data_IF_053381846780
#
_entry.id   IF_053381846780
#
_cell.length_a   1.000
_cell.length_b   1.000
_cell.length_c   1.000
_cell.angle_alpha   90.00
_cell.angle_beta   90.00
_cell.angle_gamma   90.00
#
_symmetry.space_group_name_H-M   'P 1'
#
loop_
_entity.id
_entity.type
_entity.pdbx_description
1 polymer ?
#
# COMPACT_ATOMS: atom_id res chain seq x y z
N UNK A 1 3.06 42.75 -32.22
CA UNK A 1 2.75 43.41 -30.91
C UNK A 1 2.18 42.55 -29.86
N UNK A 2 2.82 41.94 -29.45
CA UNK A 2 2.71 41.01 -27.61
C UNK A 2 2.26 42.01 -26.43
N UNK A 3 0.76 41.97 -26.16
CA UNK A 3 0.41 43.30 -25.82
C UNK A 3 0.48 42.60 -23.75
N UNK A 4 1.23 43.87 -23.21
CA UNK A 4 1.94 43.92 -21.64
C UNK A 4 1.14 43.34 -21.08
N UNK A 5 -0.17 44.12 -21.36
CA UNK A 5 -1.27 43.45 -20.23
C UNK A 5 -1.50 41.66 -20.02
N UNK A 6 -1.14 40.94 -20.89
CA UNK A 6 -1.20 39.31 -21.26
C UNK A 6 0.25 38.70 -20.88
N UNK A 7 0.85 39.49 -20.67
CA UNK A 7 1.98 39.00 -20.15
C UNK A 7 2.28 38.83 -18.70
N UNK A 8 1.56 39.67 -18.25
CA UNK A 8 1.40 40.80 -16.72
C UNK A 8 0.46 39.65 -15.83
N UNK A 9 -0.60 39.43 -16.79
CA UNK A 9 -1.85 38.71 -16.64
C UNK A 9 -1.27 36.97 -16.31
N UNK A 10 -0.63 36.31 -17.12
CA UNK A 10 0.25 35.08 -17.23
C UNK A 10 0.99 35.25 -16.09
N UNK A 11 2.12 36.03 -15.70
CA UNK A 11 2.92 35.80 -14.36
C UNK A 11 2.24 35.91 -13.18
N UNK A 12 1.16 36.90 -13.72
CA UNK A 12 0.07 36.63 -11.91
C UNK A 12 -0.85 35.73 -11.59
N UNK A 13 -0.56 34.52 -12.61
CA UNK A 13 -1.47 33.54 -12.43
C UNK A 13 -0.51 32.13 -12.19
N UNK A 14 0.38 32.46 -12.98
CA UNK A 14 1.59 31.37 -12.95
C UNK A 14 2.39 31.31 -11.38
N UNK A 15 2.23 32.78 -10.83
CA UNK A 15 2.47 33.08 -9.44
C UNK A 15 1.25 32.51 -8.22
N UNK A 16 0.06 32.66 -8.91
CA UNK A 16 -1.17 31.83 -7.73
C UNK A 16 -1.17 30.48 -8.05
N UNK A 17 -0.82 29.86 -9.46
CA UNK A 17 -0.13 28.37 -9.28
C UNK A 17 1.13 27.90 -8.27
N UNK A 18 2.19 28.81 -8.75
CA UNK A 18 3.07 28.16 -7.63
C UNK A 18 3.07 28.35 -6.48
N UNK A 19 2.48 29.14 -6.34
CA UNK A 19 1.98 30.05 -4.16
C UNK A 19 1.27 28.35 -3.96
N UNK A 20 0.67 28.51 -4.73
CA UNK A 20 -0.85 27.30 -4.89
C UNK A 20 0.05 25.34 -4.08
N UNK A 21 0.68 25.74 -5.29
CA UNK A 21 1.67 24.18 -5.69
C UNK A 21 2.03 24.00 -4.22
N UNK A 22 3.44 25.67 -3.85
CA UNK A 22 4.12 25.51 -2.72
C UNK A 22 3.45 25.41 -1.55
N UNK A 23 1.79 25.72 -1.60
CA UNK A 23 1.07 25.70 -0.14
C UNK A 23 0.53 24.00 -0.05
N UNK A 24 0.51 23.58 -1.05
CA UNK A 24 -0.45 21.95 -1.35
C UNK A 24 0.82 21.19 -0.38
N UNK A 25 2.91 21.47 -1.47
CA UNK A 25 2.94 20.39 -1.06
C UNK A 25 4.13 20.46 0.36
N UNK A 26 4.01 22.02 0.87
CA UNK A 26 4.92 22.10 1.99
C UNK A 26 4.18 22.88 3.01
N UNK A 27 3.70 23.79 2.87
CA UNK A 27 2.73 24.32 3.78
C UNK A 27 1.40 24.17 4.09
N UNK A 28 1.27 22.78 3.93
CA UNK A 28 -0.22 21.92 4.30
C UNK A 28 0.42 21.38 5.51
N UNK A 29 1.30 21.11 5.63
CA UNK A 29 1.94 20.37 6.68
C UNK A 29 2.60 21.01 7.71
N UNK A 30 2.75 22.71 7.55
CA UNK A 30 2.76 23.73 8.74
C UNK A 30 1.45 23.93 9.78
N UNK A 31 0.82 23.69 9.00
CA UNK A 31 -0.72 24.07 9.61
C UNK A 31 -1.14 23.06 10.64
N UNK A 32 -1.32 22.97 11.67
CA UNK A 32 -2.05 22.12 12.73
C UNK A 32 -2.99 21.70 12.99
N UNK A 33 -4.01 22.53 12.36
CA UNK A 33 -5.50 23.23 11.93
C UNK A 33 -6.43 21.49 11.53
N UNK A 34 -7.11 21.25 12.70
CA UNK A 34 -7.90 19.93 11.92
C UNK A 34 -8.54 20.13 11.11
N UNK A 35 -9.05 21.13 10.04
CA UNK A 35 -10.11 21.32 9.39
C UNK A 35 -9.96 20.37 8.25
N UNK A 36 -11.47 19.67 7.94
CA UNK A 36 -11.60 18.21 7.17
C UNK A 36 -10.67 18.19 5.72
N UNK A 37 -10.86 19.76 5.55
CA UNK A 37 -10.05 20.25 4.23
C UNK A 37 -8.83 20.22 4.44
N UNK A 38 -8.08 20.54 4.97
CA UNK A 38 -6.46 20.66 5.32
C UNK A 38 -6.12 18.78 5.04
N UNK A 39 -7.23 18.31 6.21
CA UNK A 39 -6.38 16.76 6.13
C UNK A 39 -6.36 16.16 5.34
N UNK A 40 -7.96 16.19 4.11
CA UNK A 40 -7.89 15.72 2.89
C UNK A 40 -6.76 15.96 1.81
N UNK A 41 -6.75 17.36 1.65
CA UNK A 41 -5.58 17.99 1.05
C UNK A 41 -3.98 17.12 1.60
N UNK A 42 -3.96 17.03 2.43
CA UNK A 42 -2.75 16.39 2.88
C UNK A 42 -2.60 14.92 2.97
N UNK A 43 -3.61 14.13 3.18
CA UNK A 43 -4.16 12.87 2.79
C UNK A 43 -3.52 12.17 0.89
N UNK A 44 -3.97 13.21 0.32
CA UNK A 44 -3.96 13.65 -1.44
C UNK A 44 -2.43 13.74 -1.35
N UNK A 45 -2.00 14.57 -0.86
CA UNK A 45 -0.58 15.09 -1.22
C UNK A 45 0.65 13.76 -0.72
N UNK A 46 0.26 12.90 0.53
CA UNK A 46 0.85 11.84 0.94
C UNK A 46 0.66 11.03 -0.21
N UNK A 47 -0.48 10.60 -0.21
CA UNK A 47 -0.99 9.40 -1.36
C UNK A 47 0.09 9.78 -2.53
N UNK A 48 0.08 10.96 -3.43
CA UNK A 48 0.71 11.32 -4.70
C UNK A 48 1.99 11.28 -4.66
N UNK A 49 2.60 11.32 -3.20
CA UNK A 49 4.38 11.21 -2.69
C UNK A 49 4.59 10.10 -2.64
N UNK A 50 3.57 9.41 -1.61
CA UNK A 50 4.17 7.78 -1.45
C UNK A 50 3.55 6.32 -2.80
N UNK A 51 3.14 6.94 -4.05
CA UNK A 51 2.58 6.40 -5.09
C UNK A 51 4.19 6.57 -5.84
N UNK A 52 4.97 7.31 -6.21
CA UNK A 52 5.43 7.89 -6.92
C UNK A 52 7.25 7.35 -5.62
N UNK A 53 7.07 7.77 -4.42
CA UNK A 53 8.79 7.27 -4.08
C UNK A 53 8.78 5.79 -3.70
N UNK A 54 7.57 5.05 -3.73
CA UNK A 54 7.56 3.24 -3.66
C UNK A 54 7.52 2.65 -5.07
N UNK A 55 7.62 3.56 -6.03
CA UNK A 55 7.89 2.76 -7.17
C UNK A 55 6.31 2.26 -8.18
N UNK A 56 5.23 2.25 -7.50
CA UNK A 56 4.07 1.99 -7.37
C UNK A 56 3.51 1.30 -8.82
N UNK A 57 4.24 2.49 -9.59
CA UNK A 57 3.46 2.21 -11.32
C UNK A 57 4.48 0.80 -11.84
N UNK A 58 5.73 0.91 -11.24
CA UNK A 58 6.80 -0.32 -11.24
C UNK A 58 5.96 -1.89 -10.85
N UNK A 59 5.43 -1.55 -10.20
CA UNK A 59 4.52 -2.17 -9.34
C UNK A 59 3.50 -3.10 -10.04
N UNK A 60 2.32 -1.65 -10.49
CA UNK A 60 1.38 -2.06 -11.60
C UNK A 60 1.67 -2.87 -12.88
N UNK A 61 3.15 -2.43 -13.70
CA UNK A 61 3.24 -3.14 -14.94
C UNK A 61 3.85 -4.66 -14.21
N UNK A 62 4.25 -4.49 -13.21
CA UNK A 62 4.66 -6.00 -12.89
C UNK A 62 3.43 -7.15 -12.38
N UNK A 63 2.17 -6.40 -11.98
CA UNK A 63 1.02 -7.21 -11.56
C UNK A 63 0.23 -7.34 -12.75
N UNK A 64 0.49 -6.73 -13.62
CA UNK A 64 -0.15 -5.90 -15.22
C UNK A 64 0.39 -7.68 -15.88
N UNK A 65 1.40 -7.60 -16.03
CA UNK A 65 1.73 -9.21 -16.44
C UNK A 65 1.71 -10.04 -16.21
N UNK A 66 2.11 -10.28 -14.68
CA UNK A 66 2.03 -11.41 -13.79
C UNK A 66 0.59 -11.46 -13.96
N UNK A 67 -0.42 -10.89 -13.68
CA UNK A 67 -2.05 -10.60 -14.54
C UNK A 67 -2.38 -11.73 -15.76
N UNK A 68 -1.78 -11.04 -16.78
CA UNK A 68 -1.90 -11.95 -18.18
C UNK A 68 -1.58 -13.45 -17.77
N UNK A 69 -0.31 -13.15 -17.16
CA UNK A 69 -0.02 -15.23 -17.22
C UNK A 69 -0.75 -15.94 -16.20
N UNK A 70 -1.69 -15.22 -15.76
CA UNK A 70 -1.97 -15.84 -14.75
C UNK A 70 -3.90 -16.30 -15.31
N UNK A 71 -4.07 -15.33 -16.23
CA UNK A 71 -5.60 -14.86 -16.59
C UNK A 71 -6.18 -16.39 -17.00
N UNK A 72 -5.53 -17.28 -17.56
CA UNK A 72 -5.66 -18.95 -18.38
C UNK A 72 -5.91 -19.67 -16.49
N UNK A 73 -4.93 -19.70 -15.64
CA UNK A 73 -5.14 -20.20 -14.46
C UNK A 73 -6.52 -19.99 -13.88
N UNK A 74 -6.40 -18.05 -13.53
CA UNK A 74 -7.57 -17.89 -13.31
C UNK A 74 -9.37 -18.33 -13.83
N UNK A 75 -8.90 -18.34 -15.22
CA UNK A 75 -10.26 -18.40 -16.09
C UNK A 75 -11.00 -19.82 -15.54
N UNK A 76 -9.44 -21.07 -15.89
CA UNK A 76 -10.04 -22.42 -15.69
C UNK A 76 -10.13 -22.42 -14.29
N UNK A 77 -10.03 -22.02 -12.94
CA UNK A 77 -9.97 -22.21 -11.94
C UNK A 77 -12.26 -21.33 -12.04
N UNK A 78 -12.01 -20.77 -11.94
CA UNK A 78 -13.36 -19.65 -12.21
C UNK A 78 -14.47 -20.83 -12.54
N UNK A 79 -14.28 -21.35 -13.98
CA UNK A 79 -15.10 -21.87 -14.88
C UNK A 79 -15.09 -23.55 -13.99
N UNK A 80 -14.15 -23.63 -13.11
CA UNK A 80 -14.22 -25.11 -12.15
C UNK A 80 -15.23 -24.79 -11.24
N UNK A 81 -15.14 -23.86 -10.52
CA UNK A 81 -15.78 -23.79 -10.10
C UNK A 81 -17.81 -23.52 -10.34
N UNK A 82 -17.66 -22.20 -11.12
CA UNK A 82 -18.80 -22.33 -12.15
C UNK A 82 -19.63 -23.72 -12.65
N UNK A 83 -18.80 -24.73 -12.97
CA UNK A 83 -19.31 -25.82 -13.53
C UNK A 83 -19.81 -26.80 -12.25
N UNK A 84 -18.96 -27.12 -10.89
CA UNK A 84 -19.23 -27.23 -9.56
C UNK A 84 -20.73 -27.07 -8.83
N UNK A 85 -20.86 -25.58 -9.42
CA UNK A 85 -22.60 -24.90 -8.82
C UNK A 85 -23.32 -25.19 -9.95
N UNK A 86 -23.00 -25.38 -11.25
CA UNK A 86 -23.89 -25.35 -12.26
C UNK A 86 -24.51 -24.02 -12.63
N UNK A 87 -23.70 -23.08 -12.64
CA UNK A 87 -23.45 -21.93 -13.31
C UNK A 87 -22.65 -21.54 -14.46
N UNK A 88 -22.01 -22.40 -15.01
CA UNK A 88 -20.83 -22.07 -16.18
C UNK A 88 -21.18 -21.52 -17.31
N UNK A 89 -22.71 -21.62 -17.57
CA UNK A 89 -23.52 -20.74 -18.55
C UNK A 89 -23.52 -19.35 -18.11
N UNK A 90 -23.87 -18.64 -17.12
CA UNK A 90 -24.04 -17.99 -16.81
C UNK A 90 -22.35 -17.05 -16.60
N UNK A 91 -21.43 -17.56 -16.45
CA UNK A 91 -20.16 -16.87 -16.05
C UNK A 91 -19.70 -16.96 -17.64
N UNK A 92 -20.04 -17.83 -18.74
CA UNK A 92 -19.69 -17.21 -20.13
C UNK A 92 -20.32 -16.35 -20.74
N UNK A 93 -21.65 -16.45 -20.26
CA UNK A 93 -22.51 -15.07 -20.90
C UNK A 93 -21.83 -14.02 -20.77
N UNK A 94 -21.74 -13.69 -19.39
CA UNK A 94 -21.21 -12.90 -18.30
C UNK A 94 -20.34 -12.33 -19.43
N UNK A 95 -18.95 -13.08 -19.34
CA UNK A 95 -17.56 -12.85 -19.87
C UNK A 95 -17.88 -12.12 -21.42
N UNK A 96 -18.72 -12.52 -22.57
CA UNK A 96 -19.17 -12.26 -23.81
C UNK A 96 -20.05 -10.64 -23.53
N UNK A 97 -20.56 -10.64 -22.71
CA UNK A 97 -21.19 -8.95 -21.81
C UNK A 97 -20.04 -8.23 -22.12
N UNK A 98 -19.45 -8.34 -21.21
CA UNK A 98 -18.39 -7.34 -21.16
C UNK A 98 -17.76 -6.90 -22.04
N UNK A 99 -17.23 -8.01 -22.93
CA UNK A 99 -16.37 -8.12 -23.82
C UNK A 99 -17.00 -8.46 -25.47
N UNK A 100 -18.05 -7.89 -26.18
CA UNK A 100 -18.88 -8.55 -27.11
C UNK A 100 -18.20 -8.43 -28.76
N UNK A 101 -17.02 -7.91 -28.82
CA UNK A 101 -16.14 -7.55 -29.65
C UNK A 101 -15.05 -8.43 -30.09
N UNK A 102 -14.64 -9.53 -28.80
CA UNK A 102 -13.51 -9.72 -28.30
C UNK A 102 -13.97 -11.39 -28.34
N UNK A 103 -15.37 -11.63 -28.89
CA UNK A 103 -16.56 -12.82 -28.35
C UNK A 103 -15.65 -14.08 -29.00
N UNK A 104 -15.09 -14.11 -30.47
CA UNK A 104 -14.36 -14.93 -31.08
C UNK A 104 -12.64 -15.37 -30.11
N UNK A 105 -12.14 -14.31 -29.88
CA UNK A 105 -10.87 -15.02 -28.86
C UNK A 105 -11.13 -15.34 -27.62
N UNK A 106 -12.22 -14.91 -26.80
CA UNK A 106 -12.98 -15.46 -25.63
C UNK A 106 -13.82 -16.87 -26.31
N UNK A 107 -14.33 -16.97 -27.26
CA UNK A 107 -15.00 -18.00 -27.35
C UNK A 107 -13.74 -19.52 -27.42
N UNK A 108 -12.69 -19.07 -28.15
CA UNK A 108 -11.32 -20.34 -28.41
C UNK A 108 -10.53 -20.21 -27.31
N UNK A 109 -10.35 -19.26 -26.36
CA UNK A 109 -9.63 -19.13 -25.01
C UNK A 109 -10.76 -19.82 -23.98
N UNK A 110 -12.06 -20.03 -24.31
CA UNK A 110 -13.01 -20.89 -23.27
C UNK A 110 -13.16 -22.44 -23.63
N UNK A 111 -13.47 -22.02 -24.94
CA UNK A 111 -12.98 -23.17 -25.98
C UNK A 111 -11.71 -24.50 -25.06
N UNK A 112 -10.83 -23.76 -25.19
CA UNK A 112 -9.24 -24.03 -24.47
C UNK A 112 -9.28 -25.01 -23.05
N UNK A 113 -9.69 -23.57 -22.27
CA UNK A 113 -10.11 -24.33 -20.90
C UNK A 113 -11.02 -25.56 -20.89
N UNK A 114 -12.16 -25.30 -21.47
CA UNK A 114 -13.24 -26.42 -21.45
C UNK A 114 -12.56 -27.93 -21.95
N UNK A 115 -11.61 -27.62 -23.25
CA UNK A 115 -10.64 -28.52 -23.10
C UNK A 115 -9.62 -29.25 -22.33
N UNK A 116 -9.40 -28.50 -21.60
CA UNK A 116 -8.27 -28.64 -20.73
C UNK A 116 -8.99 -29.28 -19.51
N UNK A 117 -10.15 -28.63 -19.26
CA UNK A 117 -10.71 -29.45 -17.95
C UNK A 117 -11.47 -30.95 -18.13
N UNK A 118 -11.59 -31.02 -19.34
CA UNK A 118 -12.49 -32.83 -19.65
C UNK A 118 -11.31 -33.21 -19.89
N UNK A 119 -9.97 -33.02 -20.58
CA UNK A 119 -8.75 -33.56 -20.45
C UNK A 119 -8.31 -34.17 -19.16
N UNK A 120 -8.60 -33.64 -18.09
CA UNK A 120 -7.96 -33.45 -16.70
C UNK A 120 -8.14 -34.87 -16.01
N UNK A 121 -8.92 -35.40 -16.68
CA UNK A 121 -9.46 -37.08 -16.26
C UNK A 121 -8.65 -38.07 -16.63
N UNK A 122 -8.13 -37.56 -17.55
CA UNK A 122 -6.82 -38.67 -18.39
C UNK A 122 -5.39 -38.60 -18.29
N UNK A 123 -4.35 -38.90 -17.54
CA UNK A 123 -2.76 -38.94 -17.69
C UNK A 123 -2.34 -37.78 -16.32
N UNK A 124 -1.19 -38.49 -16.36
CA UNK A 124 -0.20 -37.51 -15.66
C UNK A 124 0.52 -36.67 -15.87
N UNK A 125 0.22 -36.11 -17.67
CA UNK A 125 0.75 -34.92 -17.76
C UNK A 125 -0.32 -33.70 -17.30
N UNK A 126 -1.80 -33.81 -16.99
CA UNK A 126 -2.40 -32.72 -16.99
C UNK A 126 -2.39 -32.87 -15.03
N UNK A 127 -1.46 -33.46 -14.19
CA UNK A 127 -0.83 -33.35 -13.30
C UNK A 127 -0.15 -32.50 -13.21
N UNK A 128 0.85 -32.43 -14.02
CA UNK A 128 2.23 -31.37 -13.91
C UNK A 128 1.30 -29.48 -14.74
N UNK A 129 0.54 -29.58 -15.68
CA UNK A 129 -0.27 -28.71 -15.81
C UNK A 129 -0.96 -28.18 -14.96
N UNK A 130 -1.94 -28.75 -14.10
CA UNK A 130 -2.02 -28.30 -12.84
C UNK A 130 -1.59 -27.74 -11.62
N UNK A 131 -0.35 -28.24 -11.38
CA UNK A 131 0.70 -28.16 -10.77
C UNK A 131 0.77 -26.16 -11.33
N UNK A 132 1.62 -26.29 -12.25
CA UNK A 132 1.99 -25.49 -13.24
C UNK A 132 0.71 -24.30 -13.46
N UNK A 133 -0.11 -24.33 -13.20
CA UNK A 133 -1.24 -23.76 -12.77
C UNK A 133 -1.29 -23.25 -11.84
N UNK A 134 -1.67 -24.31 -10.39
CA UNK A 134 -1.49 -23.33 -9.65
C UNK A 134 -0.18 -22.44 -8.62
N UNK A 135 1.06 -23.12 -9.29
CA UNK A 135 2.17 -21.84 -9.01
C UNK A 135 2.09 -21.48 -9.62
N UNK A 136 1.75 -20.25 -10.94
CA UNK A 136 1.16 -19.22 -11.14
C UNK A 136 0.03 -18.53 -10.94
N UNK A 137 -0.75 -19.23 -10.03
CA UNK A 137 -2.29 -18.57 -8.98
C UNK A 137 -1.03 -17.95 -8.00
N UNK A 138 -0.40 -19.00 -7.07
CA UNK A 138 0.27 -18.73 -6.38
C UNK A 138 1.65 -17.58 -6.27
N UNK A 139 1.87 -17.35 -7.48
CA UNK A 139 3.08 -16.25 -7.82
C UNK A 139 2.21 -14.81 -8.13
N UNK A 140 1.22 -14.88 -8.82
CA UNK A 140 0.37 -13.78 -8.63
C UNK A 140 0.08 -12.96 -7.41
N UNK A 141 -0.60 -14.08 -6.66
CA UNK A 141 -1.11 -13.52 -5.39
C UNK A 141 0.40 -13.18 -4.24
N UNK A 142 1.23 -13.69 -4.33
CA UNK A 142 2.63 -13.24 -3.88
C UNK A 142 3.06 -12.15 -3.91
N UNK A 143 2.82 -11.68 -5.60
CA UNK A 143 3.42 -10.45 -6.34
C UNK A 143 2.30 -9.08 -5.53
N UNK A 144 0.96 -9.34 -5.47
CA UNK A 144 -0.09 -8.50 -5.43
C UNK A 144 0.31 -8.53 -3.44
N UNK A 145 -0.13 -9.50 -2.48
CA UNK A 145 0.74 -9.38 -1.50
C UNK A 145 1.79 -8.37 -1.34
N UNK A 146 2.97 -8.64 -2.31
CA UNK A 146 4.41 -7.91 -1.92
C UNK A 146 4.22 -6.66 -2.32
N UNK A 147 3.35 -6.11 -3.26
CA UNK A 147 3.05 -4.87 -3.77
C UNK A 147 1.93 -4.12 -2.48
N UNK A 148 1.23 -4.60 -2.09
CA UNK A 148 0.80 -4.11 -0.76
C UNK A 148 1.47 -3.67 0.53
N UNK A 149 2.51 -4.89 0.79
CA UNK A 149 3.17 -4.71 1.89
C UNK A 149 3.94 -3.87 1.76
N UNK A 150 4.73 -3.42 0.29
CA UNK A 150 5.55 -2.28 0.06
C UNK A 150 5.18 -1.27 0.26
N UNK A 151 3.74 -0.95 0.03
CA UNK A 151 2.66 0.27 0.49
C UNK A 151 2.82 0.68 2.13
N UNK A 152 2.63 -0.29 2.50
CA UNK A 152 2.47 -0.57 3.99
C UNK A 152 3.98 -0.55 5.35
N UNK A 153 5.01 -0.83 3.69
CA UNK A 153 6.44 -0.83 4.66
C UNK A 153 6.78 -2.06 5.28
N UNK A 154 6.06 -3.04 5.18
CA UNK A 154 6.41 -4.09 5.91
C UNK A 154 7.18 -5.18 5.33
N UNK A 155 8.30 -5.72 6.01
CA UNK A 155 9.61 -6.40 5.11
C UNK A 155 9.40 -7.98 5.81
N UNK A 156 8.77 -8.28 6.65
CA UNK A 156 8.53 -9.55 7.04
C UNK A 156 7.57 -10.18 6.23
N UNK A 157 7.12 -11.19 5.08
CA UNK A 157 6.21 -11.80 4.58
C UNK A 157 5.47 -13.17 5.80
N UNK A 158 4.03 -13.34 5.23
CA UNK A 158 3.23 -14.29 6.30
C UNK A 158 4.06 -15.61 6.31
N UNK A 159 3.65 -16.52 7.30
CA UNK A 159 4.39 -18.07 7.16
C UNK A 159 3.52 -18.59 6.39
N UNK A 160 4.20 -19.46 5.53
CA UNK A 160 3.20 -20.30 4.16
C UNK A 160 1.98 -21.08 4.63
N UNK A 161 1.86 -21.57 5.99
CA UNK A 161 0.65 -22.07 6.44
C UNK A 161 -0.80 -20.85 6.37
N UNK A 162 -0.02 -19.74 7.26
CA UNK A 162 -0.88 -18.39 6.94
C UNK A 162 -1.17 -18.18 5.35
N UNK A 163 -0.30 -17.95 5.01
CA UNK A 163 -1.02 -17.90 3.74
C UNK A 163 -1.86 -18.55 2.57
N UNK A 164 -1.47 -19.75 2.66
CA UNK A 164 -2.44 -20.83 2.26
C UNK A 164 -3.79 -20.66 2.38
N UNK A 165 -3.85 -20.47 4.29
CA UNK A 165 -5.30 -20.38 4.63
C UNK A 165 -6.14 -19.01 4.38
N UNK A 166 -5.14 -17.95 4.34
CA UNK A 166 -5.75 -16.42 3.63
C UNK A 166 -6.04 -16.43 2.56
N UNK A 167 -4.97 -17.10 1.66
CA UNK A 167 -4.98 -17.11 0.00
C UNK A 167 -6.30 -18.08 -0.22
N UNK A 168 -6.64 -19.34 0.21
CA UNK A 168 -7.86 -19.92 -0.33
C UNK A 168 -8.79 -19.11 0.57
N UNK A 169 -9.27 -18.50 1.25
CA UNK A 169 -10.31 -17.28 2.19
C UNK A 169 -10.56 -16.67 0.41
N UNK A 170 -9.31 -15.45 0.16
CA UNK A 170 -9.25 -14.32 -0.81
C UNK A 170 -10.03 -15.30 -1.98
N UNK A 171 -9.49 -16.40 -2.36
CA UNK A 171 -9.67 -17.08 -3.67
C UNK A 171 -11.33 -17.66 -3.75
N UNK A 172 -11.96 -18.04 -2.50
CA UNK A 172 -13.08 -18.19 -2.40
C UNK A 172 -14.41 -16.87 -2.61
N UNK A 173 -13.76 -16.06 -1.49
CA UNK A 173 -15.18 -14.62 -1.16
C UNK A 173 -14.26 -13.93 -2.29
N UNK A 174 -13.81 -13.47 -3.03
CA UNK A 174 -13.66 -12.57 -4.28
C UNK A 174 -13.98 -12.89 -5.62
N UNK A 175 -13.89 -13.99 -5.79
CA UNK A 175 -14.92 -14.72 -6.89
C UNK A 175 -16.03 -14.85 -7.05
N UNK A 176 -16.58 -15.46 -5.53
CA UNK A 176 -17.84 -15.12 -5.52
C UNK A 176 -18.72 -13.79 -5.52
N UNK A 177 -17.76 -12.89 -4.70
CA UNK A 177 -18.75 -11.34 -4.62
C UNK A 177 -18.66 -10.75 -6.36
N UNK A 178 -17.76 -11.17 -6.93
CA UNK A 178 -17.53 -10.57 -8.54
C UNK A 178 -18.60 -11.48 -9.35
N UNK A 179 -18.87 -12.84 -9.07
CA UNK A 179 -20.22 -13.61 -9.39
C UNK A 179 -21.35 -13.06 -9.38
N UNK A 180 -21.40 -12.29 -7.72
CA UNK A 180 -22.42 -11.86 -7.45
C UNK A 180 -22.88 -10.46 -7.98
N UNK A 181 -21.96 -9.81 -7.94
CA UNK A 181 -22.11 -8.44 -8.86
C UNK A 181 -22.38 -8.54 -10.54
N UNK A 182 -21.69 -9.81 -10.75
CA UNK A 182 -21.87 -10.19 -11.76
C UNK A 182 -23.19 -10.40 -12.47
N UNK A 183 -24.05 -11.22 -11.68
CA UNK A 183 -25.17 -11.67 -11.60
C UNK A 183 -26.08 -10.74 -11.63
N UNK A 184 -26.13 -9.82 -10.89
CA UNK A 184 -26.89 -8.56 -10.93
C UNK A 184 -26.84 -7.86 -12.11
N UNK A 185 -25.76 -7.52 -13.22
CA UNK A 185 -25.94 -7.23 -14.20
C UNK A 185 -26.61 -7.84 -15.41
N UNK A 186 -26.56 -8.95 -14.87
CA UNK A 186 -27.71 -9.98 -16.27
C UNK A 186 -28.94 -9.94 -15.51
N UNK A 187 -29.04 -9.84 -14.69
CA UNK A 187 -30.79 -9.29 -14.11
C UNK A 187 -31.20 -7.79 -14.78
N UNK A 188 -29.95 -6.80 -14.94
CA UNK A 188 -30.57 -5.69 -15.92
C UNK A 188 -30.31 -5.66 -17.27
N UNK A 189 -29.90 -7.21 -17.94
CA UNK A 189 -30.19 -6.84 -19.55
C UNK A 189 -31.84 -6.90 -19.74
N UNK A 190 -31.80 -6.37 -21.13
CA UNK A 190 -33.05 -6.05 -21.80
C UNK A 190 -33.56 -7.10 -21.45
N UNK A 191 -33.38 -8.31 -21.91
CA UNK A 191 -34.09 -9.79 -21.60
C UNK A 191 -35.14 -9.93 -20.72
N UNK A 192 -34.83 -9.67 -19.59
CA UNK A 192 -35.48 -10.07 -17.91
C UNK A 192 -36.26 -8.72 -18.41
N UNK A 193 -36.23 -7.70 -18.51
CA UNK A 193 -36.89 -6.19 -18.30
C UNK A 193 -38.26 -6.62 -19.19
N UNK A 194 -37.74 -6.96 -19.93
CA UNK A 194 -39.38 -7.89 -21.38
C UNK A 194 -40.00 -7.99 -20.85
N UNK A 195 -39.69 -9.96 -20.05
CA UNK A 195 -40.38 -10.42 -19.36
C UNK A 195 -40.80 -10.19 -18.04
N UNK A 196 -40.57 -9.27 -17.32
CA UNK A 196 -41.12 -8.61 -16.22
C UNK A 196 -42.54 -7.81 -16.67
N UNK A 197 -43.92 -8.31 -15.78
CA UNK A 197 -45.11 -7.51 -16.53
C UNK A 197 -45.74 -5.94 -16.13
N UNK A 198 -44.29 -5.54 -14.77
CA UNK A 198 -43.94 -4.31 -14.52
C UNK A 198 -43.93 -2.93 -15.04
N UNK A 199 -43.90 -2.50 -16.23
CA UNK A 199 -43.23 -1.92 -16.65
C UNK A 199 -42.92 -0.50 -16.07
N UNK A 200 -43.92 -0.14 -14.66
CA UNK A 200 -43.53 0.92 -14.06
C UNK A 200 -42.80 1.14 -13.04
N UNK A 201 -42.51 -0.10 -12.63
CA UNK A 201 -41.49 -0.52 -11.60
C UNK A 201 -39.82 -0.53 -12.58
N UNK A 202 -39.37 -0.58 -13.48
CA UNK A 202 -38.54 -0.25 -14.12
C UNK A 202 -36.95 0.62 -13.93
N UNK A 203 -37.91 1.96 -13.70
CA UNK A 203 -36.74 2.80 -13.22
C UNK A 203 -36.12 2.93 -11.91
N UNK A 204 -37.00 2.06 -10.68
CA UNK A 204 -36.35 1.67 -9.42
C UNK A 204 -35.60 0.24 -9.31
N UNK A 205 -36.06 -0.24 -9.67
CA UNK A 205 -35.47 -1.40 -10.02
C UNK A 205 -33.71 -1.43 -10.98
N UNK A 206 -34.09 -0.53 -11.66
CA UNK A 206 -32.41 -0.59 -12.22
C UNK A 206 -31.65 -0.13 -11.42
N UNK A 207 -32.10 1.76 -11.16
CA UNK A 207 -31.63 2.05 -9.73
C UNK A 207 -30.93 1.23 -8.96
N UNK A 208 -31.91 0.38 -8.24
CA UNK A 208 -31.59 -0.20 -7.23
C UNK A 208 -30.32 -1.44 -8.12
N UNK A 209 -30.38 -2.10 -9.24
CA UNK A 209 -29.16 -2.77 -9.47
C UNK A 209 -28.38 -2.33 -9.46
N UNK A 210 -28.10 -0.95 -10.15
CA UNK A 210 -27.22 -0.31 -10.47
C UNK A 210 -26.02 0.19 -9.10
N UNK A 211 -27.05 0.29 -7.85
CA UNK A 211 -26.51 0.41 -6.58
C UNK A 211 -26.15 -0.75 -6.03
N UNK A 212 -26.61 -1.48 -6.11
CA UNK A 212 -25.85 -3.32 -5.48
C UNK A 212 -24.94 -3.31 -6.99
N UNK A 213 -24.84 -3.25 -7.92
CA UNK A 213 -23.43 -3.70 -8.36
C UNK A 213 -22.19 -2.15 -7.95
N UNK A 214 -22.48 -1.00 -7.61
CA UNK A 214 -21.18 -0.15 -7.02
C UNK A 214 -21.19 -0.87 -5.36
N UNK A 215 -22.10 -1.02 -5.13
CA UNK A 215 -21.98 -2.03 -3.84
C UNK A 215 -21.21 -2.95 -3.17
N UNK A 216 -21.29 -3.52 -4.26
CA UNK A 216 -20.45 -4.98 -4.40
C UNK A 216 -19.07 -4.75 -4.76
N UNK A 217 -19.06 -4.15 -5.55
CA UNK A 217 -17.32 -3.30 -6.03
C UNK A 217 -16.73 -2.54 -5.10
N UNK A 218 -17.27 -2.01 -4.29
CA UNK A 218 -17.07 -1.46 -3.26
C UNK A 218 -16.72 -2.37 -2.36
N UNK A 219 -17.42 -2.90 -1.75
CA UNK A 219 -17.01 -4.38 -0.79
C UNK A 219 -16.20 -5.23 -0.94
N UNK A 220 -15.74 -5.27 -2.59
CA UNK A 220 -14.72 -6.28 -3.32
C UNK A 220 -13.24 -5.13 -2.96
N UNK A 221 -13.44 -3.87 -2.93
CA UNK A 221 -12.21 -3.30 -2.73
C UNK A 221 -12.12 -3.18 -1.61
N UNK A 222 -12.79 -3.01 -0.36
CA UNK A 222 -12.75 -2.82 0.52
C UNK A 222 -12.11 -4.08 1.61
N UNK A 223 -12.44 -5.76 1.07
CA UNK A 223 -12.47 -7.04 1.46
C UNK A 223 -10.32 -6.66 0.91
N UNK A 224 -10.25 -6.41 -0.25
CA UNK A 224 -9.03 -6.57 -1.10
C UNK A 224 -7.99 -5.64 0.32
N UNK A 225 -8.61 -4.22 0.54
CA UNK A 225 -7.47 -3.50 1.47
C UNK A 225 -7.50 -3.94 3.25
N UNK A 226 -8.41 -4.63 3.32
CA UNK A 226 -8.25 -5.51 4.86
C UNK A 226 -7.56 -6.52 4.31
N UNK A 227 -7.78 -7.96 3.59
CA UNK A 227 -7.38 -9.01 3.71
C UNK A 227 -6.16 -9.14 3.22
N UNK A 228 -5.62 -8.34 1.99
CA UNK A 228 -4.62 -8.17 1.27
C UNK A 228 -3.09 -7.97 2.39
N UNK A 229 -2.95 -6.93 2.66
CA UNK A 229 -2.24 -6.77 3.64
C UNK A 229 -1.70 -7.18 4.53
N UNK A 230 -0.31 -7.54 5.34
CA UNK A 230 0.46 -8.17 6.71
C UNK A 230 -0.05 -7.29 7.52
N UNK A 231 -0.99 -7.06 7.79
CA UNK A 231 -1.28 -5.50 8.68
C UNK A 231 -2.50 -5.35 8.94
N UNK A 232 -2.49 -5.07 10.25
CA UNK A 232 -4.29 -4.45 10.85
C UNK A 232 -4.69 -3.16 10.23
N UNK A 233 -5.69 -3.37 9.13
CA UNK A 233 -6.16 -2.06 8.57
C UNK A 233 -7.20 -1.64 9.52
N UNK A 234 -7.44 -0.52 9.53
CA UNK A 234 -9.00 0.10 10.18
C UNK A 234 -10.03 -0.05 9.15
N UNK A 235 -10.94 -0.80 9.37
CA UNK A 235 -12.23 -0.71 8.65
C UNK A 235 -12.51 0.85 7.52
N UNK A 236 -12.57 1.49 8.73
CA UNK A 236 -13.36 2.76 8.45
C UNK A 236 -12.31 3.33 7.02
N UNK A 237 -10.92 3.31 7.28
CA UNK A 237 -10.44 3.75 6.37
C UNK A 237 -10.12 2.92 5.15
N UNK A 238 -10.62 1.60 5.19
CA UNK A 238 -10.44 0.27 3.67
C UNK A 238 -11.89 0.89 3.46
N UNK A 239 -13.07 1.18 4.13
CA UNK A 239 -14.16 1.82 3.65
C UNK A 239 -14.06 2.95 2.72
N UNK A 240 -13.58 3.94 3.17
CA UNK A 240 -13.25 5.39 2.60
C UNK A 240 -12.48 5.18 1.24
N UNK A 241 -11.34 4.38 1.06
CA UNK A 241 -10.53 3.99 0.04
C UNK A 241 -11.23 3.46 -1.18
N UNK A 242 -11.65 1.93 -0.24
CA UNK A 242 -12.50 1.19 -1.07
C UNK A 242 -13.44 1.93 -2.45
N UNK A 243 -14.53 2.96 -1.36
CA UNK A 243 -15.46 3.92 -2.26
C UNK A 243 -14.88 4.22 -3.70
N UNK A 244 -13.71 5.54 -3.14
CA UNK A 244 -12.75 6.33 -4.41
C UNK A 244 -12.32 4.66 -5.02
N UNK A 245 -11.59 4.11 -5.07
CA UNK A 245 -11.27 2.99 -5.98
C UNK A 245 -12.49 2.32 -6.76
N UNK A 246 -13.47 2.44 -6.22
CA UNK A 246 -14.62 0.95 -7.17
C UNK A 246 -15.43 2.53 -7.76
N UNK A 247 -15.38 3.60 -7.48
CA UNK A 247 -15.60 4.95 -8.54
C UNK A 247 -14.35 4.81 -9.48
N UNK A 248 -13.28 5.13 -9.10
CA UNK A 248 -11.79 5.14 -10.49
C UNK A 248 -12.04 3.82 -11.37
N UNK A 249 -12.66 2.62 -10.69
CA UNK A 249 -13.07 1.77 -11.64
C UNK A 249 -14.02 1.47 -12.40
N UNK A 250 -15.33 1.86 -12.24
CA UNK A 250 -16.52 2.24 -12.89
C UNK A 250 -16.06 3.53 -13.77
N UNK A 251 -15.64 4.64 -13.55
CA UNK A 251 -14.99 5.17 -14.80
C UNK A 251 -14.20 4.53 -15.91
N UNK A 252 -13.21 3.65 -15.59
CA UNK A 252 -12.04 3.34 -15.89
C UNK A 252 -12.90 2.20 -17.02
N UNK A 253 -13.98 1.75 -16.45
CA UNK A 253 -14.56 0.73 -17.04
C UNK A 253 -15.55 1.15 -18.28
N UNK A 254 -16.51 2.13 -18.17
CA UNK A 254 -16.75 2.50 -18.98
C UNK A 254 -16.09 3.63 -19.82
N UNK A 255 -15.10 3.95 -20.25
CA UNK A 255 -13.80 4.62 -20.45
C UNK A 255 -13.19 3.49 -21.59
N UNK A 256 -13.13 2.01 -20.78
CA UNK A 256 -12.90 1.13 -21.81
C UNK A 256 -13.70 0.62 -22.70
N UNK A 257 -15.05 0.63 -22.32
CA UNK A 257 -16.31 0.40 -23.43
C UNK A 257 -16.70 0.96 -23.98
N UNK A 258 -16.50 2.31 -23.81
CA UNK A 258 -16.67 3.32 -24.80
C UNK A 258 -15.38 3.50 -25.88
N UNK A 259 -14.05 3.56 -25.43
CA UNK A 259 -13.07 3.42 -26.30
C UNK A 259 -13.36 2.27 -26.90
N UNK A 260 -13.34 1.11 -26.98
CA UNK A 260 -13.28 -0.25 -27.73
C UNK A 260 -14.63 -0.12 -28.69
N UNK A 261 -15.78 0.22 -28.19
CA UNK A 261 -16.63 0.85 -29.25
C UNK A 261 -16.13 1.95 -30.52
N UNK A 262 -15.40 2.50 -30.04
CA UNK A 262 -15.01 3.43 -31.07
C UNK A 262 -13.70 2.62 -32.04
N UNK A 263 -12.95 2.59 -31.47
CA UNK A 263 -11.67 1.48 -32.06
C UNK A 263 -12.11 0.48 -32.67
N UNK A 264 -13.28 -0.11 -32.62
CA UNK A 264 -13.86 -1.01 -33.17
C UNK A 264 -14.54 -0.77 -35.03
N UNK A 265 -15.09 1.11 -34.75
CA UNK A 265 -15.57 1.22 -35.86
C UNK A 265 -14.02 1.30 -36.97
N UNK A 266 -12.75 1.31 -36.12
CA UNK A 266 -11.60 1.68 -37.21
C UNK A 266 -10.60 0.32 -37.50
N UNK A 267 -11.59 -0.60 -37.28
CA UNK A 267 -10.44 -1.90 -37.32
C UNK A 267 -10.11 -2.53 -38.74
N UNK A 268 -10.41 -1.74 -39.48
CA UNK A 268 -9.40 -1.76 -40.90
C UNK A 268 -8.54 -2.44 -41.02
N UNK A 269 -7.57 -1.87 -40.10
CA UNK A 269 -6.12 -1.63 -40.12
C UNK A 269 -5.42 -2.83 -39.23
N UNK A 270 -6.26 -2.87 -38.10
CA UNK A 270 -5.84 -3.46 -36.84
C UNK A 270 -6.36 -4.60 -36.46
N UNK A 271 -7.47 -5.07 -37.23
CA UNK A 271 -8.29 -6.60 -37.04
C UNK A 271 -8.47 -7.10 -35.31
N UNK A 272 -8.22 -8.42 -34.99
CA UNK A 272 -8.12 -8.92 -33.95
C UNK A 272 -6.57 -8.39 -32.99
N UNK A 273 -5.88 -7.82 -33.48
CA UNK A 273 -4.81 -7.83 -33.04
C UNK A 273 -4.90 -6.46 -32.02
N UNK A 274 -5.69 -5.63 -32.34
CA UNK A 274 -6.04 -4.34 -31.25
C UNK A 274 -6.09 -4.65 -30.13
N UNK A 275 -7.05 -6.00 -29.75
CA UNK A 275 -7.63 -6.27 -28.47
C UNK A 275 -6.55 -6.23 -27.18
N UNK A 276 -5.46 -6.95 -27.57
CA UNK A 276 -4.67 -7.39 -26.82
C UNK A 276 -3.66 -6.28 -25.55
N UNK A 277 -3.07 -5.67 -26.82
CA UNK A 277 -2.70 -4.09 -26.22
C UNK A 277 -3.18 -3.06 -25.98
N UNK A 278 -5.04 -3.20 -25.75
CA UNK A 278 -5.92 -2.14 -25.10
C UNK A 278 -6.27 -2.89 -23.73
N UNK A 279 -6.32 -4.57 -24.25
CA UNK A 279 -6.51 -5.30 -22.83
C UNK A 279 -5.62 -4.88 -21.70
N UNK A 280 -4.33 -4.87 -22.59
CA UNK A 280 -3.20 -4.73 -21.22
C UNK A 280 -3.19 -3.18 -21.05
N UNK A 281 -3.49 -2.09 -21.33
CA UNK A 281 -3.93 -0.90 -21.25
C UNK A 281 -4.78 -0.90 -20.04
N UNK A 282 -5.63 -1.65 -20.43
CA UNK A 282 -6.78 -1.59 -19.25
C UNK A 282 -6.66 -2.05 -17.78
N UNK A 283 -6.24 -3.36 -17.95
CA UNK A 283 -5.30 -4.00 -16.72
C UNK A 283 -4.11 -3.63 -16.04
N UNK A 284 -3.17 -2.56 -16.89
CA UNK A 284 -2.18 -1.57 -16.19
C UNK A 284 -3.06 -0.73 -15.42
N UNK A 285 -4.44 0.25 -15.70
CA UNK A 285 -5.21 1.52 -15.00
C UNK A 285 -5.98 0.75 -13.97
N UNK A 286 -6.17 -0.82 -14.34
CA UNK A 286 -6.80 -1.49 -12.91
C UNK A 286 -5.69 -1.67 -12.04
N UNK A 287 -4.66 -2.12 -11.66
CA UNK A 287 -3.65 -1.66 -10.99
C UNK A 287 -3.32 -0.72 -10.53
N UNK A 288 -3.18 0.41 -11.32
CA UNK A 288 -2.93 1.27 -10.87
C UNK A 288 -4.26 2.38 -9.76
N UNK A 289 -5.55 2.19 -10.09
CA UNK A 289 -6.11 2.08 -9.48
C UNK A 289 -6.09 1.66 -8.51
N UNK A 290 -6.16 -0.05 -8.24
CA UNK A 290 -5.81 -0.48 -6.89
C UNK A 290 -4.70 0.21 -6.07
N UNK A 291 -3.89 -0.14 -6.22
CA UNK A 291 -2.81 0.61 -5.52
C UNK A 291 -2.84 1.96 -5.31
N UNK A 292 -3.07 2.15 -6.33
CA UNK A 292 -4.09 4.47 -5.49
C UNK A 292 -4.60 3.88 -4.19
N UNK A 293 -5.85 3.20 -4.05
CA UNK A 293 -6.40 2.88 -3.13
C UNK A 293 -5.85 2.77 -1.96
N UNK A 294 -5.30 1.36 -2.45
CA UNK A 294 -4.11 1.05 -0.95
C UNK A 294 -3.35 1.98 -0.61
N UNK A 295 -2.53 3.16 -1.35
CA UNK A 295 -2.11 4.05 -0.86
C UNK A 295 -3.10 5.26 0.33
N UNK A 296 -4.00 5.55 -0.71
CA UNK A 296 -5.10 6.62 0.21
C UNK A 296 -5.30 5.90 1.42
N UNK A 297 -5.56 4.55 1.94
CA UNK A 297 -6.13 3.55 2.82
C UNK A 297 -5.19 4.48 3.80
N UNK A 298 -3.50 3.89 3.65
CA UNK A 298 -2.63 3.97 4.24
C UNK A 298 -2.07 5.11 4.32
N UNK A 299 -1.99 6.05 3.21
CA UNK A 299 -1.99 7.53 3.87
C UNK A 299 -3.11 7.96 5.22
N UNK A 300 -4.43 7.52 4.71
CA UNK A 300 -5.01 8.15 6.37
C UNK A 300 -5.14 7.42 6.76
N UNK A 301 -4.61 6.51 7.33
CA UNK A 301 -4.50 5.26 8.63
C UNK A 301 -2.96 6.70 9.11
N UNK A 302 -2.08 6.93 8.32
CA UNK A 302 -0.68 7.02 9.17
C UNK A 302 -0.09 8.92 8.61
N UNK A 303 -1.66 9.79 8.36
CA UNK A 303 -1.61 10.99 8.32
C UNK A 303 -1.47 11.66 10.13
N UNK A 304 -1.04 11.00 10.91
CA UNK A 304 -0.63 11.09 12.29
C UNK A 304 0.59 11.26 12.39
N UNK A 305 1.19 10.10 11.81
CA UNK A 305 2.85 9.96 12.08
C UNK A 305 3.51 11.32 10.95
N UNK A 306 3.10 11.22 9.68
CA UNK A 306 3.55 12.35 8.49
C UNK A 306 3.24 14.00 9.09
N UNK A 307 2.15 13.96 10.05
CA UNK A 307 1.89 15.39 10.25
C UNK A 307 2.95 16.07 10.66
N UNK A 308 3.65 15.32 11.64
CA UNK A 308 5.29 15.89 12.01
C UNK A 308 6.66 16.04 11.42
N UNK A 309 6.20 14.72 9.61
CA UNK A 309 7.86 15.23 8.96
C UNK A 309 8.42 16.53 8.48
N UNK A 310 7.20 17.07 8.17
CA UNK A 310 7.61 18.37 7.68
C UNK A 310 8.32 18.90 9.08
N UNK A 311 8.42 19.10 10.14
CA UNK A 311 8.52 19.97 11.26
C UNK A 311 10.19 18.92 11.72
N UNK A 312 9.95 17.54 11.15
CA UNK A 312 11.21 16.63 11.75
C UNK A 312 12.39 16.87 11.13
N UNK A 313 12.64 17.77 10.03
CA UNK A 313 13.54 18.07 8.59
C UNK A 313 14.00 19.19 9.49
N UNK A 314 13.10 20.18 10.33
CA UNK A 314 14.00 21.46 10.77
C UNK A 314 14.07 21.56 12.25
N UNK A 315 14.52 20.07 12.96
CA UNK A 315 14.82 20.01 14.03
C UNK A 315 16.07 20.09 14.24
N UNK A 316 17.07 20.55 15.37
CA UNK A 316 17.98 20.93 15.32
C UNK A 316 18.61 19.50 16.12
N UNK A 317 19.96 19.18 15.53
CA UNK A 317 21.01 18.18 16.31
C UNK A 317 21.02 17.72 17.40
N UNK A 318 20.65 18.90 18.33
CA UNK A 318 20.77 18.73 20.25
C UNK A 318 19.29 18.30 20.31
N UNK A 319 18.38 18.72 19.47
CA UNK A 319 16.80 18.21 19.98
C UNK A 319 16.53 16.92 19.54
N UNK A 320 16.99 16.47 18.12
CA UNK A 320 16.89 14.91 17.84
C UNK A 320 17.69 14.03 18.78
N UNK A 321 19.21 13.85 19.46
CA UNK A 321 19.75 13.72 20.24
C UNK A 321 19.31 13.43 21.57
N UNK A 322 18.11 14.74 21.98
CA UNK A 322 17.18 14.65 23.34
C UNK A 322 16.41 13.85 23.35
N UNK A 323 15.50 13.66 22.49
CA UNK A 323 14.61 12.71 21.82
C UNK A 323 15.02 10.91 21.86
N UNK A 324 16.20 11.23 21.23
CA UNK A 324 16.57 9.69 21.12
C UNK A 324 17.52 9.46 22.91
N UNK A 325 17.46 9.71 23.38
CA UNK A 325 17.84 9.72 25.06
C UNK A 325 16.84 9.31 25.75
N UNK A 326 15.50 10.63 25.75
CA UNK A 326 14.24 10.06 26.24
C UNK A 326 13.83 9.13 25.76
N UNK A 327 13.60 8.37 24.32
CA UNK A 327 13.29 7.28 24.46
C UNK A 327 14.04 5.76 24.75
N UNK A 328 15.38 6.52 24.43
CA UNK A 328 16.58 5.54 25.52
C UNK A 328 15.94 5.14 26.78
N UNK A 329 15.88 6.21 27.61
CA UNK A 329 15.08 6.44 29.14
C UNK A 329 14.01 5.39 29.49
N UNK A 330 13.00 5.44 28.62
CA UNK A 330 11.62 4.93 28.82
C UNK A 330 11.93 3.78 28.41
N UNK A 331 12.56 3.02 27.81
CA UNK A 331 12.72 1.43 27.58
C UNK A 331 13.95 1.19 28.43
N UNK A 332 14.56 1.88 28.95
CA UNK A 332 15.96 1.10 30.07
C UNK A 332 14.80 1.08 31.55
N UNK A 333 13.96 2.16 31.83
CA UNK A 333 13.14 2.72 32.84
C UNK A 333 11.99 1.06 33.14
N UNK A 334 10.94 0.55 31.88
CA UNK A 334 10.41 0.26 31.73
C UNK A 334 11.12 -1.59 32.18
N UNK A 335 12.12 -1.76 31.80
CA UNK A 335 13.01 -3.10 31.49
C UNK A 335 13.42 -3.13 33.21
N UNK A 336 13.52 -1.88 33.45
CA UNK A 336 14.07 -1.85 35.26
C UNK A 336 12.95 -1.99 36.35
N UNK A 337 12.12 -1.73 35.69
CA UNK A 337 10.34 -1.75 36.59
C UNK A 337 9.96 -2.80 36.55
N UNK A 338 10.52 -4.18 35.48
CA UNK A 338 9.70 -5.18 35.28
C UNK A 338 8.57 -5.09 34.55
N UNK A 339 8.56 -3.86 33.80
CA UNK A 339 7.06 -3.57 33.14
C UNK A 339 7.02 -4.28 31.69
N UNK A 340 6.18 -4.70 30.67
CA UNK A 340 5.97 -5.11 29.51
C UNK A 340 7.06 -4.02 28.72
N UNK A 341 7.47 -4.87 27.87
CA UNK A 341 8.40 -4.32 26.46
C UNK A 341 8.08 -2.86 25.72
N UNK A 342 8.25 -1.93 26.25
CA UNK A 342 7.21 -0.78 25.42
C UNK A 342 7.39 -0.84 23.96
N UNK A 343 5.97 -0.69 23.09
CA UNK A 343 6.14 -0.47 21.81
C UNK A 343 6.19 0.49 21.40
N UNK A 344 6.57 0.98 19.77
CA UNK A 344 7.05 2.58 18.95
C UNK A 344 5.33 3.17 19.21
N UNK A 345 4.05 3.02 19.90
CA UNK A 345 3.29 3.01 19.88
C UNK A 345 2.42 3.87 21.37
N UNK A 346 3.12 2.72 22.45
CA UNK A 346 3.18 3.21 23.30
C UNK A 346 3.64 4.58 24.26
N UNK A 347 5.01 4.39 23.64
CA UNK A 347 6.33 4.80 23.79
C UNK A 347 5.38 6.61 23.71
N UNK A 348 4.93 6.87 22.29
CA UNK A 348 4.41 8.00 21.69
C UNK A 348 3.54 8.07 22.54
N UNK A 349 2.46 7.52 22.79
CA UNK A 349 0.88 7.73 22.84
C UNK A 349 1.58 8.26 24.94
N UNK A 350 2.05 7.74 25.80
CA UNK A 350 2.05 7.77 27.11
C UNK A 350 3.41 9.11 27.36
N UNK A 351 3.66 9.33 26.63
CA UNK A 351 5.22 10.48 26.65
C UNK A 351 5.35 11.68 25.70
N UNK A 352 3.99 11.70 24.76
CA UNK A 352 3.27 12.35 23.92
C UNK A 352 4.45 12.81 23.24
N UNK A 353 5.51 12.12 22.50
CA UNK A 353 6.26 12.36 21.68
C UNK A 353 6.08 11.83 20.52
N UNK A 354 5.96 12.54 19.25
CA UNK A 354 5.53 12.31 18.11
C UNK A 354 5.75 10.74 17.17
N UNK A 355 5.05 9.87 16.93
CA UNK A 355 5.38 8.54 16.68
C UNK A 355 6.89 8.30 15.73
N UNK A 356 6.99 9.62 14.73
CA UNK A 356 7.60 8.89 13.41
C UNK A 356 9.03 9.96 14.45
N UNK A 357 9.16 10.56 15.46
CA UNK A 357 10.38 10.80 16.00
C UNK A 357 11.23 9.41 16.70
N UNK A 358 10.12 8.85 17.42
CA UNK A 358 10.14 7.63 18.46
C UNK A 358 10.62 6.62 17.75
N UNK A 359 10.09 6.16 16.68
CA UNK A 359 10.12 5.11 15.26
C UNK A 359 11.76 5.74 14.99
N UNK A 360 12.02 6.85 14.64
CA UNK A 360 13.33 6.74 14.07
C UNK A 360 14.58 6.78 15.11
N UNK A 361 14.03 7.11 16.31
CA UNK A 361 14.57 6.66 17.55
C UNK A 361 14.97 5.39 17.98
N UNK A 362 14.47 4.67 17.78
CA UNK A 362 14.01 3.53 17.99
C UNK A 362 14.93 2.91 16.58
N UNK A 363 14.40 2.80 15.85
CA UNK A 363 15.98 2.54 14.43
C UNK A 363 17.24 2.58 14.70
N UNK A 364 17.68 3.81 14.75
CA UNK A 364 18.57 4.13 14.80
C UNK A 364 19.44 3.46 16.46
N UNK A 365 18.19 3.31 17.63
CA UNK A 365 18.85 2.26 19.01
C UNK A 365 19.06 0.96 18.33
N UNK A 366 18.48 0.72 17.54
CA UNK A 366 18.62 -0.99 17.03
C UNK A 366 19.41 -0.91 16.15
N UNK A 367 20.36 -0.08 14.94
CA UNK A 367 21.46 0.15 13.92
C UNK A 367 22.31 0.37 14.88
N UNK A 368 22.69 1.04 16.41
CA UNK A 368 23.70 1.24 17.29
C UNK A 368 23.47 0.27 18.44
N UNK A 369 22.60 -0.96 18.03
CA UNK A 369 22.79 -2.65 19.11
C UNK A 369 22.53 -2.40 20.57
N UNK A 370 21.94 -0.95 20.87
CA UNK A 370 21.41 -0.25 22.22
C UNK A 370 20.05 -1.25 22.61
N UNK A 371 19.16 -1.52 21.23
CA UNK A 371 18.28 -1.92 22.13
C UNK A 371 18.12 -2.82 21.19
N UNK A 372 16.87 -4.47 21.56
CA UNK A 372 16.48 -5.38 21.31
C UNK A 372 15.26 -5.23 20.56
N UNK A 373 14.51 -5.88 19.54
CA UNK A 373 13.33 -6.37 19.52
C UNK A 373 12.67 -7.63 19.84
N UNK A 374 11.64 -7.12 20.90
CA UNK A 374 11.04 -8.88 21.48
C UNK A 374 9.68 -8.91 20.90
N UNK A 375 9.00 -9.78 20.67
CA UNK A 375 7.40 -10.06 20.42
C UNK A 375 6.87 -9.90 21.82
N UNK A 376 6.18 -9.10 21.80
CA UNK A 376 5.43 -8.66 22.98
C UNK A 376 3.70 -9.36 22.62
N UNK A 377 3.31 -9.56 21.84
CA UNK A 377 1.88 -10.06 21.38
C UNK A 377 1.99 -10.99 20.52
N UNK A 378 2.26 -12.54 20.50
CA UNK A 378 1.79 -13.28 19.31
C UNK A 378 0.92 -13.27 18.18
N UNK A 379 -0.24 -12.97 18.49
CA UNK A 379 -1.43 -12.94 17.86
C UNK A 379 -1.69 -11.27 17.28
N UNK A 380 -0.92 -10.47 17.91
CA UNK A 380 -0.96 -8.66 17.49
C UNK A 380 0.31 -8.69 16.24
N UNK A 381 1.44 -9.68 16.19
CA UNK A 381 2.61 -9.13 15.93
C UNK A 381 3.61 -7.84 16.33
N UNK A 382 2.87 -7.30 17.61
CA UNK A 382 3.67 -6.43 18.46
C UNK A 382 4.89 -6.40 18.80
N UNK A 383 5.66 -5.75 18.17
CA UNK A 383 7.41 -5.54 18.42
C UNK A 383 7.59 -4.34 19.60
N UNK A 384 7.30 -4.74 20.53
CA UNK A 384 8.40 -4.25 21.92
C UNK A 384 9.96 -3.66 21.65
N UNK A 385 10.32 -3.68 22.27
CA UNK A 385 11.90 -3.41 22.59
C UNK A 385 12.58 -3.02 24.05
N UNK A 386 13.86 -3.58 24.34
CA UNK A 386 14.36 -3.99 25.45
C UNK A 386 15.59 -3.21 25.80
N UNK A 387 16.46 -2.91 26.69
CA UNK A 387 17.55 -2.74 26.32
C UNK A 387 18.51 -3.87 25.99
N UNK A 388 19.06 -3.75 25.25
CA UNK A 388 20.74 -4.58 24.58
C UNK A 388 21.44 -5.15 25.50
N UNK A 389 21.64 -4.20 26.64
CA UNK A 389 23.12 -3.86 27.57
C UNK A 389 22.34 -4.03 29.23
N UNK A 390 23.35 -4.09 29.93
CA UNK A 390 22.57 -3.86 31.53
C UNK A 390 21.78 -2.31 31.52
N UNK A 391 21.02 -2.04 32.21
CA UNK A 391 20.70 -0.99 32.58
C UNK A 391 21.96 0.01 33.59
N UNK A 392 22.19 -0.47 34.39
CA UNK A 392 23.09 0.21 35.40
C UNK A 392 24.71 0.35 34.23
N UNK A 393 25.25 -0.03 33.54
CA UNK A 393 25.96 0.08 32.74
C UNK A 393 25.58 1.39 31.12
N UNK A 394 23.93 1.65 31.22
CA UNK A 394 23.94 2.53 29.72
C UNK A 394 24.33 3.96 30.63
N UNK A 395 25.38 4.39 30.68
CA UNK A 395 25.40 6.29 30.47
C UNK A 395 25.11 6.82 29.37
N UNK A 396 25.12 8.46 29.38
CA UNK A 396 24.78 9.28 28.10
C UNK A 396 26.25 8.78 27.53
N UNK A 397 27.22 9.01 28.01
CA UNK A 397 28.55 8.56 27.35
C UNK A 397 28.77 7.37 26.68
N UNK A 398 27.88 6.14 27.61
CA UNK A 398 28.08 4.95 26.17
C UNK A 398 27.44 5.01 25.16
N UNK A 399 25.82 5.81 24.85
CA UNK A 399 25.13 5.87 24.06
C UNK A 399 25.81 6.94 23.02
N UNK A 400 26.12 7.72 23.26
CA UNK A 400 27.53 9.15 22.27
C UNK A 400 28.85 8.50 22.26
N UNK A 401 29.14 7.63 22.48
CA UNK A 401 29.95 6.95 21.68
C UNK A 401 29.88 5.82 21.10
N UNK A 402 28.96 5.23 21.12
CA UNK A 402 28.01 4.54 19.94
C UNK A 402 27.40 5.42 19.11
N UNK A 403 27.64 6.61 19.19
CA UNK A 403 27.22 7.10 18.45
C UNK A 403 27.95 7.72 17.13
N UNK A 404 29.25 8.18 17.97
CA UNK A 404 30.23 8.78 17.15
C UNK A 404 31.22 7.90 16.51
N UNK A 405 30.92 6.27 17.09
CA UNK A 405 31.60 5.08 16.33
C UNK A 405 31.03 4.57 14.76
N UNK A 406 29.56 5.08 15.15
CA UNK A 406 28.95 4.66 13.90
C UNK A 406 28.88 4.92 12.66
N UNK A 407 29.70 4.45 11.96
CA UNK A 407 29.55 4.43 10.33
C UNK A 407 31.52 4.34 9.84
N UNK A 408 31.66 4.69 8.76
CA UNK A 408 33.20 4.73 8.49
C UNK A 408 33.75 6.08 8.28
N UNK A 409 34.85 5.66 9.59
CA UNK A 409 35.65 6.77 9.65
C UNK A 409 37.05 6.63 8.77
N UNK A 410 37.13 7.94 8.31
CA UNK A 410 38.30 7.60 7.07
C UNK A 410 38.08 7.11 5.52
N UNK A 411 36.64 7.88 5.21
CA UNK A 411 36.27 7.70 3.87
C UNK A 411 37.26 8.39 2.85
N UNK A 412 37.34 9.59 3.31
CA UNK A 412 38.38 10.56 2.41
C UNK A 412 40.00 10.30 2.55
N UNK A 413 40.74 9.32 1.62
CA UNK A 413 41.95 9.17 1.79
C UNK A 413 42.89 10.52 2.27
N UNK A 414 43.84 10.76 3.11
CA UNK A 414 44.69 11.81 3.76
C UNK A 414 43.62 12.91 4.11
N UNK A 415 42.64 12.43 4.29
CA UNK A 415 41.57 14.18 5.17
C UNK A 415 41.96 14.21 6.47
N UNK A 416 42.64 13.58 7.39
CA UNK A 416 43.10 13.62 8.44
C UNK A 416 44.47 14.39 8.67
N UNK A 417 44.95 13.72 7.49
CA UNK A 417 46.52 14.90 7.44
C UNK A 417 46.19 16.32 7.49
N UNK A 418 45.61 16.04 6.09
CA UNK A 418 45.26 17.70 5.74
C UNK A 418 44.67 18.71 6.51
N UNK A 419 43.00 17.93 7.47
CA UNK A 419 43.08 18.66 8.41
C UNK A 419 43.50 18.27 9.74
N UNK A 420 44.23 18.15 10.26
CA UNK A 420 45.38 17.36 11.41
C UNK A 420 44.75 18.57 12.67
N UNK A 421 45.02 19.74 12.78
CA UNK A 421 44.80 20.37 13.79
C UNK A 421 43.38 20.80 14.36
N UNK A 422 42.21 20.57 13.11
CA UNK A 422 40.84 20.90 13.47
C UNK A 422 40.21 19.50 13.45
N UNK A 423 40.70 18.07 13.34
CA UNK A 423 40.64 16.92 13.77
C UNK A 423 40.64 16.72 15.16
N UNK A 424 42.24 16.93 15.61
CA UNK A 424 42.52 16.42 16.77
C UNK A 424 41.76 17.53 17.66
N UNK A 425 41.41 18.82 18.00
CA UNK A 425 40.40 19.80 18.09
C UNK A 425 39.26 19.23 18.74
N UNK A 426 38.58 18.62 17.56
CA UNK A 426 37.24 17.88 17.42
C UNK A 426 37.41 16.84 18.52
N UNK A 427 38.27 15.82 18.56
CA UNK A 427 38.69 14.76 19.20
C UNK A 427 38.80 15.60 20.61
N UNK A 428 39.30 16.34 20.85
CA UNK A 428 39.53 16.83 22.29
C UNK A 428 38.18 16.86 23.06
N UNK A 429 37.69 17.77 22.04
CA UNK A 429 36.01 18.11 22.68
C UNK A 429 35.07 16.81 22.64
N UNK A 430 35.26 16.04 21.82
CA UNK A 430 34.30 14.82 22.28
C UNK A 430 35.01 13.82 22.95
N UNK A 431 36.21 13.87 23.54
CA UNK A 431 36.95 12.81 25.14
C UNK A 431 36.17 13.79 25.79
N UNK A 432 36.53 15.30 26.05
CA UNK A 432 35.95 16.17 27.31
C UNK A 432 34.64 15.66 27.50
N UNK A 433 33.40 15.88 26.42
CA UNK A 433 32.08 15.51 26.82
C UNK A 433 31.99 13.99 27.07
N UNK A 434 32.59 13.14 26.48
CA UNK A 434 32.31 11.82 26.92
C UNK A 434 32.57 11.74 28.28
N UNK A 435 33.72 12.06 28.73
CA UNK A 435 34.32 11.58 30.16
C UNK A 435 33.31 12.32 31.35
N UNK A 436 32.52 13.53 30.88
CA UNK A 436 31.42 13.77 32.08
C UNK A 436 30.18 13.14 31.28
N UNK A 437 29.97 12.98 30.58
CA UNK A 437 28.59 12.29 30.17
C UNK A 437 28.81 10.46 30.25
N UNK A 438 29.83 10.01 31.07
CA UNK A 438 30.12 8.57 31.42
C UNK A 438 29.44 8.67 32.63
N UNK A 439 29.35 9.72 33.21
CA UNK A 439 29.46 9.96 35.08
C UNK A 439 27.58 10.19 35.30
N UNK A 440 26.97 10.25 33.97
CA UNK A 440 25.54 10.14 33.93
C UNK A 440 24.65 9.00 33.82
N UNK A 441 24.17 8.61 34.18
CA UNK A 441 23.25 7.24 34.11
C UNK A 441 21.50 7.59 33.49
N UNK A 442 21.66 7.26 32.49
CA UNK A 442 19.98 7.25 31.65
C UNK A 442 19.18 6.71 32.08
N UNK A 443 19.05 6.06 33.26
CA UNK A 443 17.98 5.71 34.44
C UNK A 443 17.53 6.34 35.27
N UNK A 444 18.38 7.24 35.88
CA UNK A 444 18.32 8.71 36.45
C UNK A 444 17.23 9.51 36.11
N UNK A 445 17.72 9.97 35.39
CA UNK A 445 17.38 10.87 33.98
C UNK A 445 15.64 11.22 34.03
N UNK A 446 14.83 9.80 34.05
CA UNK A 446 13.86 10.27 33.72
C UNK A 446 12.63 10.68 35.66
N UNK A 447 11.90 11.71 34.73
CA UNK A 447 10.97 11.91 36.07
C UNK A 447 9.98 10.93 36.31
N UNK A 448 10.28 10.14 37.84
CA UNK A 448 9.09 9.39 38.28
C UNK A 448 7.43 10.41 37.95
N UNK A 449 6.37 9.76 37.81
CA UNK A 449 5.36 9.86 37.32
C UNK A 449 4.94 10.18 38.44
#
# INVERSE_FOLDING_TARGET
>A
MINKSNISFLTKVTDRIKRAVTFVTYGVWDRTDDKWYIRLIKILNLSVRSFWDRDLQTQAYALTYSTLLATVPVLAMLFAIARGFGFQNLLRNQIFHYFPVQKEALDQALTFVDNYLNQASEGWFVGIGIIVLLYTLICLIWNVENAFNLIWGIKEGRSIWRKITDYTAIFLILPLLMILASGINILMSSSLQEALPFKFISPLVSGALDFASLFLTWLFFVGAYLLIPNTKVPVKNAMNAGFLAAIGFMVLQWLFVSGTIYVSRYNAIYGSFAFLPLLLVWLQFVWVIVLSGAVICYSTQSIGLFSYLGKINKISVDYRLSVLFSVMAVVVKDFDEGEKPPTVVEISKDWGIPLALVDNSIRRLLDLGLVNRVLVDEKNSASGYTPAHNPDEITIGYVLRKLYENGQKGFIPGFDERFKSLTDSIRAIEGMTLTQADKINIKELIPTS
#
